data_IF_501402340440
#
_entry.id   IF_501402340440
#
_cell.length_a   1.000
_cell.length_b   1.000
_cell.length_c   1.000
_cell.angle_alpha   90.00
_cell.angle_beta   90.00
_cell.angle_gamma   90.00
#
_symmetry.space_group_name_H-M   'P 1'
#
loop_
_entity.id
_entity.type
_entity.pdbx_description
1 polymer ?
#
# COMPACT_ATOMS: atom_id res chain seq x y z
N UNK A 1 23.51 -6.54 15.61
CA UNK A 1 23.63 -7.67 15.23
C UNK A 1 23.00 -9.01 14.68
N UNK A 2 22.81 -9.45 13.35
CA UNK A 2 22.05 -10.32 13.13
C UNK A 2 21.44 -11.52 13.78
N UNK A 3 20.56 -11.93 13.48
CA UNK A 3 19.09 -12.99 14.22
C UNK A 3 19.83 -14.25 13.96
N UNK A 4 22.05 -14.95 13.97
CA UNK A 4 22.18 -16.35 14.07
C UNK A 4 21.85 -16.60 15.58
N UNK A 5 22.18 -15.34 16.57
CA UNK A 5 22.80 -15.94 17.91
C UNK A 5 21.11 -16.50 18.93
N UNK A 6 19.58 -16.35 18.24
CA UNK A 6 18.97 -17.13 18.56
C UNK A 6 18.04 -18.31 18.41
N UNK A 7 18.86 -19.05 17.48
CA UNK A 7 17.97 -20.38 16.85
C UNK A 7 17.11 -20.23 15.92
N UNK A 8 16.96 -18.78 15.63
CA UNK A 8 15.81 -18.78 14.21
C UNK A 8 16.18 -19.52 13.28
N UNK A 9 14.94 -19.92 13.20
CA UNK A 9 15.36 -21.36 11.67
C UNK A 9 14.17 -20.70 10.23
N UNK A 10 13.50 -19.69 10.60
CA UNK A 10 12.45 -18.93 9.34
C UNK A 10 12.58 -17.39 9.91
N UNK A 11 12.21 -17.13 8.58
CA UNK A 11 11.97 -15.16 8.78
C UNK A 11 10.97 -15.18 7.36
N UNK A 12 9.63 -14.58 7.87
CA UNK A 12 9.23 -14.00 6.88
C UNK A 12 9.51 -11.75 7.51
N UNK A 13 9.39 -11.60 5.86
CA UNK A 13 9.39 -10.28 6.00
C UNK A 13 8.99 -9.46 5.31
N UNK A 14 8.30 -8.48 5.94
CA UNK A 14 8.04 -7.56 5.17
C UNK A 14 8.26 -6.23 4.46
N UNK A 15 8.38 -6.51 2.93
CA UNK A 15 8.92 -5.82 2.62
C UNK A 15 8.32 -5.30 1.01
N UNK A 16 9.02 -4.38 -0.03
CA UNK A 16 8.12 -3.64 -0.89
C UNK A 16 8.08 -4.36 -2.40
N UNK A 17 6.62 -3.73 -3.02
CA UNK A 17 7.02 -4.56 -4.41
C UNK A 17 8.39 -4.28 -5.28
N UNK A 18 8.57 -5.60 -5.73
CA UNK A 18 9.44 -5.69 -6.66
C UNK A 18 10.75 -4.81 -5.83
N UNK A 19 10.97 -5.00 -4.63
CA UNK A 19 12.32 -4.50 -4.20
C UNK A 19 13.72 -4.69 -4.30
N UNK A 20 14.13 -5.69 -5.33
CA UNK A 20 15.31 -5.95 -6.37
C UNK A 20 15.25 -4.88 -7.19
N UNK A 21 14.57 -4.67 -8.48
CA UNK A 21 14.35 -3.69 -8.93
C UNK A 21 14.31 -2.37 -8.87
N UNK A 22 12.98 -2.42 -7.66
CA UNK A 22 12.46 -1.23 -7.47
C UNK A 22 13.67 0.51 -7.51
N UNK A 23 13.50 1.02 -7.94
CA UNK A 23 14.01 2.49 -7.74
C UNK A 23 13.68 3.15 -6.95
N UNK A 24 12.23 3.52 -6.33
CA UNK A 24 11.69 4.02 -5.07
C UNK A 24 12.65 4.27 -3.97
N UNK A 25 12.84 5.20 -3.34
CA UNK A 25 13.47 5.73 -1.98
C UNK A 25 13.09 4.80 -1.06
N UNK A 26 11.42 4.46 -0.84
CA UNK A 26 11.06 3.60 0.05
C UNK A 26 11.79 1.89 0.04
N UNK A 27 12.14 2.06 -1.11
CA UNK A 27 12.63 0.58 -1.34
C UNK A 27 13.85 -0.01 -1.02
N UNK A 28 14.62 0.77 -0.74
CA UNK A 28 16.24 1.31 -0.56
C UNK A 28 16.74 0.07 0.64
N UNK A 29 15.78 0.50 2.07
CA UNK A 29 15.76 0.01 3.31
C UNK A 29 15.19 -1.68 3.02
N UNK A 30 14.36 -2.07 2.37
CA UNK A 30 13.79 -3.60 2.04
C UNK A 30 14.83 -4.30 1.40
N UNK A 31 14.99 -3.18 -0.03
CA UNK A 31 16.55 -4.18 -0.57
C UNK A 31 17.68 -4.48 0.54
N UNK A 32 18.21 -3.71 1.13
CA UNK A 32 19.36 -3.94 1.73
C UNK A 32 18.88 -4.98 3.02
N UNK A 33 17.43 -4.83 3.63
CA UNK A 33 16.91 -5.52 4.77
C UNK A 33 17.14 -7.05 4.02
N UNK A 34 16.28 -7.30 2.64
CA UNK A 34 16.48 -8.77 2.32
C UNK A 34 17.95 -9.09 1.44
N UNK A 35 19.09 -8.46 1.29
CA UNK A 35 20.44 -8.81 1.16
C UNK A 35 20.65 -8.83 2.23
N UNK A 36 20.99 -8.61 3.43
CA UNK A 36 20.97 -9.33 5.41
C UNK A 36 20.64 -10.30 5.21
N UNK A 37 18.95 -10.33 4.97
CA UNK A 37 18.47 -12.22 5.28
C UNK A 37 18.87 -13.20 4.45
N UNK A 38 19.27 -12.58 2.79
CA UNK A 38 19.87 -13.39 1.97
C UNK A 38 21.42 -14.22 2.29
N UNK A 39 21.60 -13.40 2.99
CA UNK A 39 23.54 -13.50 3.68
C UNK A 39 23.16 -13.91 4.84
N UNK A 40 22.09 -14.10 6.00
CA UNK A 40 22.15 -15.42 6.79
C UNK A 40 22.47 -16.73 6.80
N UNK A 41 21.85 -16.92 5.54
CA UNK A 41 21.65 -18.06 5.44
C UNK A 41 20.27 -19.15 6.25
N UNK A 42 19.18 -18.62 6.68
CA UNK A 42 18.23 -19.15 7.71
C UNK A 42 17.34 -18.84 6.78
N UNK A 43 16.06 -20.13 6.62
CA UNK A 43 15.41 -19.66 5.92
C UNK A 43 14.64 -18.52 5.86
N UNK A 44 13.65 -18.41 4.36
CA UNK A 44 12.77 -16.95 4.32
C UNK A 44 12.00 -17.23 3.42
N UNK A 45 10.84 -16.20 3.96
CA UNK A 45 9.69 -15.46 3.00
C UNK A 45 9.91 -13.98 2.15
N UNK A 46 10.10 -12.98 1.55
CA UNK A 46 9.78 -12.27 1.35
C UNK A 46 8.59 -11.77 1.16
N UNK A 47 7.38 -10.92 2.11
CA UNK A 47 6.29 -10.81 1.98
C UNK A 47 5.90 -9.50 1.46
N UNK A 48 5.85 -8.80 -0.28
CA UNK A 48 6.14 -7.92 -0.73
C UNK A 48 5.06 -7.05 -0.41
N UNK A 49 4.59 -6.30 0.49
CA UNK A 49 3.20 -5.92 0.30
C UNK A 49 3.33 -4.91 -0.12
N UNK A 50 2.02 -4.80 -1.29
CA UNK A 50 1.62 -3.23 -1.97
C UNK A 50 1.64 -2.46 -0.82
N UNK A 51 0.39 -1.65 -1.12
CA UNK A 51 -0.53 -0.48 -0.55
C UNK A 51 -1.30 -1.04 0.51
N UNK A 52 -1.67 -0.14 1.31
CA UNK A 52 -2.36 -0.58 2.82
C UNK A 52 -3.15 0.48 1.95
N UNK A 53 -4.93 0.44 1.84
CA UNK A 53 -6.07 1.42 1.82
C UNK A 53 -6.03 2.48 3.05
N UNK A 54 -5.88 1.68 4.05
CA UNK A 54 -5.86 2.95 5.36
C UNK A 54 -4.43 3.56 4.99
N UNK A 55 -3.53 3.66 4.07
CA UNK A 55 -2.72 5.40 3.73
C UNK A 55 -3.61 6.01 2.96
N UNK A 56 -4.50 5.86 2.42
CA UNK A 56 -5.37 6.79 1.91
C UNK A 56 -6.64 7.67 3.08
N UNK A 57 -6.10 7.52 4.61
CA UNK A 57 -6.87 7.99 5.29
C UNK A 57 -6.83 9.71 5.46
N UNK A 58 -5.99 10.25 4.31
CA UNK A 58 -5.83 11.71 3.73
C UNK A 58 -6.76 12.00 2.99
N UNK A 59 -7.07 11.21 2.45
CA UNK A 59 -8.32 11.22 1.18
C UNK A 59 -9.44 11.03 1.61
N UNK A 60 -9.65 10.08 2.15
CA UNK A 60 -11.08 9.15 2.55
C UNK A 60 -12.04 10.66 3.41
N UNK A 61 -11.40 11.14 4.24
CA UNK A 61 -12.17 12.63 4.90
C UNK A 61 -12.91 13.55 4.07
N UNK A 62 -11.79 14.10 2.95
CA UNK A 62 -12.59 14.75 1.74
C UNK A 62 -14.07 14.15 1.13
N UNK A 63 -13.68 13.06 0.93
CA UNK A 63 -14.94 12.31 0.06
C UNK A 63 -15.93 12.32 1.38
N UNK A 64 -15.82 11.83 2.32
CA UNK A 64 -16.70 11.55 3.60
C UNK A 64 -17.90 13.55 4.01
N UNK A 65 -16.79 14.24 3.91
CA UNK A 65 -17.41 15.75 4.10
C UNK A 65 -17.76 16.55 2.79
N UNK A 66 -17.80 15.73 1.51
CA UNK A 66 -18.43 16.15 0.47
C UNK A 66 -17.30 17.47 -0.11
N UNK A 67 -16.07 16.98 0.18
CA UNK A 67 -14.87 18.26 -0.16
C UNK A 67 -14.57 17.56 -1.16
N UNK A 68 -14.06 18.93 -2.50
CA UNK A 68 -13.08 18.40 -3.70
C UNK A 68 -12.22 17.20 -3.40
N UNK A 69 -12.34 16.37 -4.04
CA UNK A 69 -11.07 14.81 -4.19
C UNK A 69 -10.32 15.60 -4.63
N UNK A 70 -8.66 16.02 -4.26
CA UNK A 70 -7.56 16.35 -5.12
C UNK A 70 -6.54 15.31 -4.85
N UNK A 71 -5.43 15.00 -5.72
CA UNK A 71 -4.65 13.86 -6.04
C UNK A 71 -3.20 14.43 -6.92
N UNK A 72 -2.12 14.04 -7.38
CA UNK A 72 -1.16 14.18 -8.01
C UNK A 72 -0.85 12.89 -8.79
N UNK A 73 -1.04 11.86 -8.49
CA UNK A 73 -0.61 10.79 -8.86
C UNK A 73 -0.92 10.02 -10.35
N UNK A 74 -1.98 10.92 -11.14
CA UNK A 74 -2.31 11.05 -12.21
C UNK A 74 -2.83 9.56 -12.83
N UNK A 75 -2.44 8.64 -13.53
CA UNK A 75 -3.22 7.59 -14.06
C UNK A 75 -2.23 6.40 -13.46
N UNK A 76 -1.27 6.79 -12.45
CA UNK A 76 -0.52 5.44 -11.66
C UNK A 76 -1.69 4.50 -11.43
N UNK A 77 -1.13 3.12 -11.01
CA UNK A 77 -1.89 2.34 -10.64
C UNK A 77 -1.66 1.63 -9.61
N UNK A 78 -2.11 1.04 -8.95
CA UNK A 78 -1.95 0.46 -7.30
C UNK A 78 -2.36 -0.63 -7.00
N UNK A 79 -2.28 -1.56 -6.16
CA UNK A 79 -2.99 -2.81 -5.45
C UNK A 79 -3.51 -2.52 -4.36
N UNK A 80 -3.69 -1.38 -3.82
CA UNK A 80 -4.75 -1.30 -2.74
C UNK A 80 -5.58 -2.59 -1.98
N UNK A 81 -5.36 -3.19 -0.60
CA UNK A 81 -5.78 -4.16 0.05
C UNK A 81 -5.79 -3.32 1.39
N UNK A 82 -6.72 -4.26 2.17
CA UNK A 82 -7.22 -3.84 3.89
C UNK A 82 -5.62 -3.98 4.78
N UNK A 83 -4.85 -3.57 5.47
CA UNK A 83 -3.80 -4.04 6.30
C UNK A 83 -3.69 -5.40 6.57
N UNK A 84 -5.14 -5.38 7.26
CA UNK A 84 -5.67 -6.88 7.84
C UNK A 84 -5.31 -8.26 6.92
N UNK A 85 -5.61 -7.99 5.97
CA UNK A 85 -5.68 -8.79 4.77
C UNK A 85 -3.62 -9.01 5.01
N UNK A 86 -3.32 -8.17 3.84
CA UNK A 86 -1.45 -8.37 4.64
C UNK A 86 -1.14 -9.39 5.77
N UNK A 87 -1.33 -8.74 7.12
CA UNK A 87 -1.49 -9.84 8.18
C UNK A 87 -1.79 -10.88 8.55
N UNK A 88 -2.90 -11.47 8.14
CA UNK A 88 -3.15 -12.33 8.33
C UNK A 88 -2.36 -13.71 7.00
N UNK A 89 -2.14 -13.31 5.56
CA UNK A 89 -1.61 -13.62 4.89
C UNK A 89 0.42 -13.66 5.83
N UNK A 90 0.58 -12.67 6.02
CA UNK A 90 1.99 -12.71 7.05
C UNK A 90 1.67 -14.36 7.89
N UNK A 91 0.73 -14.91 8.93
CA UNK A 91 0.53 -15.34 9.55
C UNK A 91 0.53 -17.07 8.76
N UNK A 92 -0.18 -16.59 7.69
CA UNK A 92 -0.69 -17.95 7.07
C UNK A 92 1.16 -18.18 6.34
N UNK A 93 1.48 -17.33 5.71
CA UNK A 93 2.88 -17.86 5.40
C UNK A 93 4.08 -18.45 6.96
N UNK A 94 3.98 -17.92 7.87
CA UNK A 94 4.70 -18.28 8.87
C UNK A 94 4.03 -20.12 9.44
N UNK A 95 3.11 -20.03 8.92
CA UNK A 95 2.57 -21.68 9.33
C UNK A 95 2.53 -22.75 8.19
N UNK A 96 2.63 -22.11 6.91
CA UNK A 96 2.62 -23.28 5.87
C UNK A 96 4.15 -23.89 6.39
N UNK A 97 4.08 -25.48 5.62
CA UNK A 97 5.42 -25.85 5.58
C UNK A 97 6.61 -25.57 4.21
N UNK A 98 5.71 -25.21 3.23
CA UNK A 98 6.36 -24.93 1.90
C UNK A 98 5.97 -23.35 1.68
N UNK A 99 6.43 -22.41 2.46
CA UNK A 99 6.58 -21.10 1.81
C UNK A 99 7.53 -20.35 0.75
N UNK A 100 6.74 -20.24 -0.28
CA UNK A 100 7.64 -19.25 -1.81
C UNK A 100 8.44 -18.68 -0.66
N UNK A 101 9.83 -18.45 -1.67
CA UNK A 101 10.65 -17.54 -1.32
C UNK A 101 10.17 -16.50 -1.10
N UNK A 102 9.24 -15.42 -2.38
CA UNK A 102 9.06 -14.25 -2.35
C UNK A 102 7.22 -14.12 -2.66
N UNK A 103 6.60 -13.62 -2.49
CA UNK A 103 5.24 -12.85 -2.16
C UNK A 103 5.41 -11.70 -2.68
N UNK A 104 4.44 -11.45 -3.85
CA UNK A 104 4.02 -10.19 -4.46
C UNK A 104 2.66 -9.89 -4.21
N UNK A 105 2.68 -9.09 -2.45
CA UNK A 105 1.37 -9.53 -2.13
C UNK A 105 0.92 -8.05 -2.67
N UNK A 106 -0.65 -7.84 -3.43
CA UNK A 106 -0.96 -7.21 -4.15
C UNK A 106 -2.37 -7.27 -4.33
N UNK A 107 -3.53 -6.38 -3.97
CA UNK A 107 -4.78 -6.41 -4.52
C UNK A 107 -5.32 -6.30 -5.98
N UNK A 108 -6.33 -5.58 -6.60
CA UNK A 108 -6.50 -5.33 -7.81
C UNK A 108 -6.00 -3.89 -8.44
N UNK A 109 -5.73 -3.73 -9.20
CA UNK A 109 -5.24 -2.63 -9.94
C UNK A 109 -6.04 -1.60 -10.09
N UNK A 110 -6.06 -0.48 -8.93
CA UNK A 110 -6.87 0.64 -9.22
C UNK A 110 -6.15 2.11 -9.60
N UNK A 111 -6.68 3.01 -10.06
CA UNK A 111 -5.92 4.46 -10.02
C UNK A 111 -6.57 5.19 -9.23
N UNK A 112 -6.14 6.58 -8.68
CA UNK A 112 -7.27 7.44 -7.86
C UNK A 112 -8.27 7.93 -8.38
N UNK A 113 -9.03 8.34 -9.75
CA UNK A 113 -10.42 8.54 -10.17
C UNK A 113 -10.86 6.87 -9.94
N UNK A 114 -10.38 5.81 -10.00
CA UNK A 114 -11.28 4.85 -9.79
C UNK A 114 -11.28 4.54 -7.70
N UNK A 115 -10.36 5.17 -7.36
CA UNK A 115 -10.73 5.70 -5.65
C UNK A 115 -11.53 6.69 -5.43
N UNK A 116 -12.00 7.76 -5.69
CA UNK A 116 -13.06 9.29 -5.98
C UNK A 116 -14.28 7.99 -6.22
N UNK A 117 -14.51 7.19 -7.39
CA UNK A 117 -15.51 7.05 -7.89
C UNK A 117 -16.26 5.83 -6.63
N UNK A 118 -14.90 4.77 -6.53
CA UNK A 118 -16.07 4.31 -5.12
C UNK A 118 -16.31 4.86 -4.21
N UNK A 119 -15.44 5.92 -3.93
CA UNK A 119 -15.79 6.59 -2.55
C UNK A 119 -17.15 7.86 -2.60
N UNK A 120 -17.90 7.89 -4.17
CA UNK A 120 -18.75 8.67 -4.40
C UNK A 120 -20.02 7.92 -4.28
N UNK A 121 -19.55 6.39 -4.63
CA UNK A 121 -20.54 5.26 -4.79
C UNK A 121 -21.07 4.70 -2.53
N UNK A 122 -19.62 4.89 -2.45
CA UNK A 122 -19.93 4.31 -0.85
C UNK A 122 -20.54 5.35 0.47
N UNK A 123 -19.80 6.76 -0.06
CA UNK A 123 -20.53 7.73 0.64
C UNK A 123 -21.82 8.37 0.35
N UNK A 124 -22.64 8.53 -0.39
CA UNK A 124 -23.04 9.17 -1.44
C UNK A 124 -23.30 10.44 -1.64
N UNK A 125 -22.12 10.39 -1.67
CA UNK A 125 -21.47 12.05 -2.27
C UNK A 125 -21.26 12.26 -3.64
N UNK A 126 -21.57 13.57 -4.20
CA UNK A 126 -20.99 13.99 -5.00
C UNK A 126 -19.78 15.46 -5.30
N UNK A 127 -18.56 14.87 -4.96
CA UNK A 127 -17.53 15.78 -4.96
C UNK A 127 -16.83 16.03 -5.96
N UNK A 128 -16.36 16.75 -6.27
CA UNK A 128 -14.87 17.31 -7.40
C UNK A 128 -14.33 16.46 -7.39
N UNK A 129 -13.67 15.72 -8.51
CA UNK A 129 -12.16 15.39 -8.72
C UNK A 129 -11.24 15.57 -9.64
N UNK A 130 -10.47 16.53 -8.72
CA UNK A 130 -9.17 16.58 -9.37
C UNK A 130 -7.76 16.03 -9.55
N UNK A 131 -7.23 15.61 -10.77
CA UNK A 131 -5.96 15.47 -10.86
C UNK A 131 -4.93 16.81 -11.28
N UNK A 132 -3.96 16.97 -10.27
CA UNK A 132 -3.04 18.01 -10.58
C UNK A 132 -1.87 18.12 -10.43
N UNK A 133 -0.81 19.12 -10.65
CA UNK A 133 0.46 18.30 -10.57
C UNK A 133 1.00 19.04 -9.02
N UNK A 134 2.17 17.92 -8.79
CA UNK A 134 2.82 17.91 -8.02
C UNK A 134 3.13 19.18 -6.92
N UNK A 135 2.76 20.50 -7.90
CA UNK A 135 3.50 21.57 -7.25
C UNK A 135 2.20 21.94 -6.54
N UNK A 136 0.85 22.02 -7.43
CA UNK A 136 -0.19 22.41 -7.27
C UNK A 136 -0.86 21.69 -5.60
N UNK A 137 -0.82 20.40 -5.92
CA UNK A 137 -0.93 19.01 -4.73
C UNK A 137 -0.08 19.83 -3.68
N UNK A 138 0.82 19.66 -3.49
CA UNK A 138 1.59 20.23 -2.44
C UNK A 138 1.51 21.80 -1.93
N UNK A 139 1.04 22.71 -2.73
CA UNK A 139 0.27 24.11 -2.08
C UNK A 139 -0.60 24.10 -1.24
N UNK A 140 -2.20 22.62 -1.62
CA UNK A 140 -3.23 23.15 -1.29
C UNK A 140 -2.96 22.24 -0.08
N UNK A 141 -2.01 20.87 0.27
CA UNK A 141 -2.06 20.44 1.48
C UNK A 141 -0.85 21.08 2.52
N UNK A 142 -0.11 22.00 2.12
CA UNK A 142 0.45 23.40 3.27
C UNK A 142 -0.92 24.45 3.34
N UNK A 143 -2.12 24.92 2.44
CA UNK A 143 -2.91 25.20 2.36
C UNK A 143 -3.80 25.08 3.93
N UNK A 144 -4.01 23.55 3.82
CA UNK A 144 -4.93 22.97 4.56
C UNK A 144 -4.20 22.45 6.13
N UNK A 145 -2.86 23.03 6.36
CA UNK A 145 -1.90 22.90 7.72
C UNK A 145 -1.33 22.08 8.01
N UNK A 146 -1.00 21.37 6.64
CA UNK A 146 0.69 20.47 6.92
C UNK A 146 1.75 21.10 6.70
N UNK A 147 2.56 20.62 7.22
CA UNK A 147 3.74 21.02 7.22
C UNK A 147 4.54 20.92 5.82
N UNK A 148 5.29 21.68 5.57
CA UNK A 148 5.98 21.76 3.93
C UNK A 148 6.65 20.10 3.83
N UNK A 149 7.41 19.47 4.70
CA UNK A 149 7.79 18.51 4.98
C UNK A 149 6.45 16.68 4.72
N UNK A 150 5.95 16.97 5.43
CA UNK A 150 4.68 15.77 5.16
C UNK A 150 4.43 16.41 4.23
N UNK A 151 3.65 17.47 3.57
CA UNK A 151 3.49 17.75 2.15
C UNK A 151 4.20 17.28 1.12
N UNK A 152 5.71 17.47 1.41
CA UNK A 152 6.30 16.69 0.14
C UNK A 152 6.56 15.11 0.68
N UNK A 153 6.72 14.32 1.51
CA UNK A 153 6.22 13.29 1.75
C UNK A 153 5.03 12.70 1.35
N UNK A 154 3.98 13.23 1.18
CA UNK A 154 2.64 12.92 0.34
C UNK A 154 2.67 12.85 -1.12
N UNK A 155 2.68 14.00 -1.18
CA UNK A 155 3.08 14.31 -2.91
C UNK A 155 4.24 13.03 -3.74
N UNK A 156 5.39 12.69 -2.57
CA UNK A 156 6.13 11.62 -2.58
C UNK A 156 5.22 10.27 -3.16
N UNK A 157 4.74 9.90 -1.86
CA UNK A 157 4.09 8.36 -2.59
C UNK A 157 3.34 8.55 -3.34
N UNK A 158 2.48 9.81 -3.60
CA UNK A 158 1.90 9.42 -4.98
C UNK A 158 2.79 9.47 -6.62
N UNK A 159 4.46 9.92 -6.37
CA UNK A 159 4.21 10.03 -7.30
C UNK A 159 5.26 8.94 -7.21
N UNK A 160 5.63 7.74 -6.57
CA UNK A 160 5.32 6.19 -6.19
C UNK A 160 4.49 5.46 -7.28
N UNK A 161 3.14 5.76 -6.53
CA UNK A 161 2.20 5.36 -7.77
C UNK A 161 1.89 5.57 -9.19
N UNK A 162 2.37 7.23 -9.41
CA UNK A 162 2.01 7.90 -10.64
C UNK A 162 3.54 6.79 -11.94
N UNK A 163 4.42 6.68 -10.73
CA UNK A 163 5.63 6.22 -11.57
C UNK A 163 5.67 4.21 -12.05
N UNK A 164 4.74 3.86 -11.65
CA UNK A 164 4.33 2.89 -11.53
C UNK A 164 5.01 1.58 -10.60
N UNK A 165 5.13 2.22 -9.67
CA UNK A 165 6.10 1.36 -8.35
C UNK A 165 5.45 0.48 -7.65
N UNK A 166 4.15 0.46 -7.85
CA UNK A 166 3.16 0.32 -7.02
C UNK A 166 1.84 -0.77 -7.58
N UNK A 167 2.26 -1.16 -9.64
CA UNK A 167 1.81 -1.50 -10.48
C UNK A 167 1.89 -2.93 -10.23
N UNK A 168 1.44 -4.25 -9.34
CA UNK A 168 1.31 -5.69 -9.40
C UNK A 168 0.03 -6.19 -9.06
N UNK A 169 0.07 -7.28 -10.62
CA UNK A 169 -1.41 -7.87 -10.75
C UNK A 169 -1.24 -9.41 -10.46
N UNK A 170 0.04 -9.70 -9.10
CA UNK A 170 0.46 -11.08 -8.94
C UNK A 170 -1.09 -11.06 -7.80
N UNK A 171 -1.75 -12.77 -8.13
CA UNK A 171 -2.47 -13.57 -7.22
C UNK A 171 -2.15 -13.58 -5.65
N UNK A 172 -0.99 -13.76 -5.41
CA UNK A 172 -0.09 -14.23 -3.99
C UNK A 172 -0.65 -13.87 -3.10
N UNK A 173 -1.78 -12.74 -2.85
CA UNK A 173 -2.32 -12.39 -1.50
C UNK A 173 -3.81 -13.71 -1.16
N UNK A 174 -4.32 -12.93 -2.54
CA UNK A 174 -5.45 -14.27 -2.18
C UNK A 174 -5.44 -15.39 -2.30
N UNK A 175 -4.53 -15.93 -3.07
CA UNK A 175 -3.46 -17.95 -2.41
C UNK A 175 -3.32 -17.94 -1.31
N UNK A 176 -2.39 -17.21 -0.78
CA UNK A 176 -1.96 -17.13 0.77
C UNK A 176 -2.65 -17.05 1.53
N UNK A 177 -3.75 -16.09 1.30
CA UNK A 177 -5.05 -16.09 1.58
C UNK A 177 -6.23 -17.21 2.23
N UNK A 178 -6.23 -18.21 0.65
CA UNK A 178 -7.07 -18.96 1.03
C UNK A 178 -8.34 -18.66 0.45
N UNK A 179 -8.83 -17.35 0.15
CA UNK A 179 -10.20 -16.40 -0.39
C UNK A 179 -10.04 -15.56 -1.28
N UNK A 180 -10.75 -14.88 -1.57
CA UNK A 180 -11.51 -13.94 -2.37
C UNK A 180 -10.66 -12.49 -1.58
N UNK A 181 -10.68 -11.16 -1.98
CA UNK A 181 -10.10 -9.92 -1.49
C UNK A 181 -12.05 -9.55 -1.30
N UNK A 182 -12.16 -8.70 -0.23
CA UNK A 182 -13.29 -8.04 -0.03
C UNK A 182 -12.96 -7.27 -1.29
N UNK A 183 -14.51 -7.19 -1.85
CA UNK A 183 -14.55 -5.59 -3.40
C UNK A 183 -14.13 -4.40 -2.63
N UNK A 184 -13.91 -3.07 -3.34
CA UNK A 184 -12.70 -1.92 -3.68
C UNK A 184 -14.01 -1.44 -2.53
N UNK A 185 -15.38 -1.84 -2.85
CA UNK A 185 -16.33 -0.91 -1.85
C UNK A 185 -16.60 -1.17 -1.04
N UNK A 186 -16.43 -2.47 -0.90
CA UNK A 186 -16.64 -3.02 0.95
C UNK A 186 -15.06 -3.05 1.84
N UNK A 187 -14.05 -3.16 1.26
CA UNK A 187 -12.82 -2.07 1.83
C UNK A 187 -12.86 -1.01 2.22
N UNK A 188 -13.22 -0.22 1.26
CA UNK A 188 -13.72 1.25 1.48
C UNK A 188 -14.05 1.57 2.90
N UNK A 189 -15.83 1.01 2.69
CA UNK A 189 -16.59 0.83 3.60
C UNK A 189 -16.40 0.73 5.14
N UNK A 190 -14.91 -0.28 5.28
CA UNK A 190 -14.57 -0.93 6.56
C UNK A 190 -13.67 0.15 7.22
N UNK A 191 -12.62 0.51 6.20
CA UNK A 191 -11.54 2.16 6.77
C UNK A 191 -13.01 3.41 7.01
N UNK A 192 -13.86 3.53 5.83
CA UNK A 192 -14.30 4.51 6.63
C UNK A 192 -15.43 4.64 7.79
N UNK A 193 -15.61 3.23 8.58
CA UNK A 193 -16.37 2.80 9.25
C UNK A 193 -15.28 2.53 11.16
N UNK A 194 -14.10 2.66 10.42
CA UNK A 194 -12.56 2.63 11.33
C UNK A 194 -12.69 4.26 12.15
N UNK A 195 -12.71 5.38 10.62
CA UNK A 195 -12.14 6.43 10.99
C UNK A 195 -13.43 7.28 11.43
N UNK A 196 -14.75 6.88 11.61
CA UNK A 196 -15.61 7.23 12.64
C UNK A 196 -15.46 7.13 13.89
N UNK A 197 -14.50 5.84 14.66
CA UNK A 197 -14.34 5.43 15.75
C UNK A 197 -13.88 6.19 16.70
#
# INVERSE_FOLDING_TARGET
MPPKKAGVRFIAYTSFPHADTAKSPLAVDHKNTEQAIRQSGIGYSFLRNNWYLENERLQIPAAINNRPFVYSAGNGRVGWALEREYAEAAAKVLMTDEPKTVYEFSGPQHDYADLARALQLVTDNDFEVMSVSDDEYRKRLVATGYSPAAAASIVGMQRLIRNGDLEETSNDLPEALGHPLPTFEESLKEVIDKLKK
#
